data_IF_766548636147
#
_entry.id   IF_766548636147
#
_cell.length_a   1.000
_cell.length_b   1.000
_cell.length_c   1.000
_cell.angle_alpha   90.00
_cell.angle_beta   90.00
_cell.angle_gamma   90.00
#
_symmetry.space_group_name_H-M   'P 1'
#
loop_
_entity.id
_entity.type
_entity.pdbx_description
1 polymer ?
#
# COMPACT_ATOMS: atom_id res chain seq x y z
N UNK A 1 -27.36 3.05 19.96
CA UNK A 1 -26.06 4.10 19.76
C UNK A 1 -25.34 4.34 19.08
N UNK A 2 -24.97 5.69 18.42
CA UNK A 2 -24.14 6.22 17.63
C UNK A 2 -22.86 5.70 17.44
N UNK A 3 -22.23 5.08 16.02
CA UNK A 3 -20.86 4.95 15.76
C UNK A 3 -21.01 6.18 14.15
N UNK A 4 -19.85 6.93 14.46
CA UNK A 4 -19.32 7.95 13.49
C UNK A 4 -17.97 7.36 13.42
N UNK A 5 -17.99 7.29 12.09
CA UNK A 5 -16.56 6.42 11.15
C UNK A 5 -16.18 8.20 10.07
N UNK A 6 -14.80 8.25 10.00
CA UNK A 6 -14.31 9.59 9.39
C UNK A 6 -13.62 8.95 8.48
N UNK A 7 -14.23 8.88 7.03
CA UNK A 7 -13.47 8.66 6.23
C UNK A 7 -14.53 7.20 5.69
N UNK A 8 -14.65 7.00 4.02
CA UNK A 8 -15.01 5.85 3.46
C UNK A 8 -14.52 5.12 2.79
N UNK A 9 -13.03 5.32 3.49
CA UNK A 9 -11.70 3.82 3.00
C UNK A 9 -12.40 2.55 3.11
N UNK A 10 -11.26 1.68 2.75
CA UNK A 10 -11.72 0.69 2.93
C UNK A 10 -11.86 -0.10 4.54
N UNK A 11 -11.30 0.46 5.21
CA UNK A 11 -11.42 0.15 6.84
C UNK A 11 -13.15 0.99 7.23
N UNK A 12 -13.49 1.91 7.18
CA UNK A 12 -14.82 2.48 7.30
C UNK A 12 -15.74 1.51 6.62
N UNK A 13 -15.48 1.19 5.45
CA UNK A 13 -16.32 0.39 4.13
C UNK A 13 -16.34 -1.28 5.31
N UNK A 14 -15.38 -1.50 5.62
CA UNK A 14 -15.04 -2.88 6.10
C UNK A 14 -16.18 -2.52 7.38
N UNK A 15 -16.46 -1.87 8.70
CA UNK A 15 -16.97 -1.46 9.41
C UNK A 15 -18.38 -1.51 8.94
N UNK A 16 -18.69 -0.95 8.05
CA UNK A 16 -20.18 -0.49 7.52
C UNK A 16 -20.94 -1.97 7.04
N UNK A 17 -19.86 -2.67 6.46
CA UNK A 17 -20.05 -3.69 5.89
C UNK A 17 -20.64 -4.89 7.15
N UNK A 18 -19.38 -5.01 7.77
CA UNK A 18 -19.79 -5.95 9.25
C UNK A 18 -21.28 -5.62 9.82
N UNK A 19 -21.34 -4.71 10.19
CA UNK A 19 -22.42 -3.83 10.49
C UNK A 19 -23.59 -4.00 9.80
N UNK A 20 -23.62 -3.94 8.73
CA UNK A 20 -25.23 -4.32 7.86
C UNK A 20 -25.18 -5.83 7.92
N UNK A 21 -24.20 -6.95 7.91
CA UNK A 21 -24.13 -8.39 8.14
C UNK A 21 -25.39 -8.55 9.26
N UNK A 22 -24.58 -7.87 10.79
CA UNK A 22 -24.93 -8.71 11.52
C UNK A 22 -26.80 -7.68 11.85
N UNK A 23 -26.93 -6.69 11.57
CA UNK A 23 -28.14 -6.19 11.10
C UNK A 23 -28.92 -7.11 10.47
N UNK A 24 -28.58 -7.73 9.28
CA UNK A 24 -29.10 -8.48 8.40
C UNK A 24 -29.54 -9.74 9.10
N UNK A 25 -28.36 -10.66 9.93
CA UNK A 25 -28.58 -11.67 11.20
C UNK A 25 -29.47 -11.02 11.89
N UNK A 26 -30.08 -10.19 12.17
CA UNK A 26 -31.05 -9.64 13.36
C UNK A 26 -30.11 -9.61 14.97
N UNK A 27 -29.33 -8.95 14.83
CA UNK A 27 -28.03 -9.40 16.15
C UNK A 27 -29.09 -8.01 16.54
N UNK A 28 -29.64 -8.11 18.15
CA UNK A 28 -30.07 -7.07 18.83
C UNK A 28 -29.44 -5.84 19.05
N UNK A 29 -28.16 -6.21 19.45
CA UNK A 29 -27.32 -5.23 19.79
C UNK A 29 -26.57 -4.20 18.30
N UNK A 30 -26.98 -5.07 17.16
CA UNK A 30 -26.56 -4.43 16.03
C UNK A 30 -27.59 -3.23 15.33
N UNK A 31 -29.02 -3.78 15.48
CA UNK A 31 -30.44 -3.35 15.12
C UNK A 31 -30.40 -1.67 16.47
N UNK A 32 -30.02 -1.04 16.80
CA UNK A 32 -30.07 -0.04 17.50
C UNK A 32 -28.84 0.61 17.58
N UNK A 33 -27.96 0.63 16.44
CA UNK A 33 -26.66 0.74 15.88
C UNK A 33 -26.88 1.98 14.61
N UNK A 34 -26.83 3.59 15.15
CA UNK A 34 -26.92 4.44 14.16
C UNK A 34 -25.66 4.66 13.09
N UNK A 35 -25.19 4.68 12.25
CA UNK A 35 -24.19 4.42 11.80
C UNK A 35 -23.81 5.53 10.87
N UNK A 36 -22.83 6.88 10.74
CA UNK A 36 -22.72 8.06 10.03
C UNK A 36 -21.02 7.84 9.65
N UNK A 37 -20.91 7.90 8.47
CA UNK A 37 -19.66 8.20 7.83
C UNK A 37 -19.67 9.21 7.07
N UNK A 38 -18.49 10.00 7.80
CA UNK A 38 -18.34 11.61 7.17
C UNK A 38 -16.78 11.10 6.13
N UNK A 39 -17.11 11.64 4.34
CA UNK A 39 -16.31 11.15 3.71
C UNK A 39 -15.89 12.82 2.56
N UNK A 40 -14.52 13.07 3.34
CA UNK A 40 -14.43 14.29 2.36
C UNK A 40 -14.55 14.72 1.05
N UNK A 41 -14.53 13.48 0.14
CA UNK A 41 -14.52 13.44 -1.36
C UNK A 41 -16.10 13.04 -1.64
N UNK A 42 -16.06 12.95 -2.96
CA UNK A 42 -17.11 12.76 -3.33
C UNK A 42 -17.82 11.28 -4.15
N UNK A 43 -16.49 10.60 -3.46
CA UNK A 43 -16.58 9.41 -3.56
C UNK A 43 -15.75 8.43 -2.44
N UNK A 44 -16.72 6.75 -2.51
CA UNK A 44 -15.56 6.16 -1.47
C UNK A 44 -14.36 5.11 -2.09
N UNK A 45 -13.49 5.07 -1.16
CA UNK A 45 -12.10 4.17 -2.27
C UNK A 45 -11.15 4.95 -0.62
N UNK A 46 -11.17 5.97 -0.25
CA UNK A 46 -9.80 6.54 0.27
C UNK A 46 -8.68 6.22 -1.07
N UNK A 47 -7.72 6.30 -0.27
CA UNK A 47 -6.27 5.49 -1.47
C UNK A 47 -6.58 4.52 -2.37
N UNK A 48 -7.70 3.91 -2.21
CA UNK A 48 -8.21 3.13 -3.11
C UNK A 48 -9.01 3.17 -4.39
N UNK A 49 -8.74 4.66 -4.33
CA UNK A 49 -9.96 5.23 -5.21
C UNK A 49 -9.09 5.16 -6.72
N UNK A 50 -10.04 5.02 -8.11
CA UNK A 50 -9.67 5.46 -9.37
C UNK A 50 -9.85 6.55 -9.59
N UNK A 51 -9.33 7.13 -10.24
CA UNK A 51 -9.70 8.73 -10.99
C UNK A 51 -10.06 8.40 -12.59
N UNK A 52 -10.54 8.76 -13.18
CA UNK A 52 -10.85 8.95 -14.87
C UNK A 52 -10.52 10.29 -15.47
N UNK A 53 -9.24 10.80 -16.48
CA UNK A 53 -8.36 11.78 -16.94
C UNK A 53 -9.68 12.32 -17.86
N UNK A 54 -8.80 13.31 -18.69
CA UNK A 54 -10.28 14.10 -19.60
C UNK A 54 -9.93 13.07 -20.93
N UNK A 55 -9.07 12.66 -21.18
CA UNK A 55 -9.08 11.55 -22.02
C UNK A 55 -9.79 10.31 -22.05
N UNK A 56 -9.84 9.90 -20.72
CA UNK A 56 -10.98 8.56 -20.33
C UNK A 56 -10.33 7.49 -20.24
N UNK A 57 -8.74 7.94 -19.76
CA UNK A 57 -8.19 6.95 -18.92
C UNK A 57 -8.21 6.95 -17.51
N UNK A 58 -8.16 5.39 -17.12
CA UNK A 58 -8.53 5.49 -15.62
C UNK A 58 -7.39 5.22 -14.92
N UNK A 59 -7.10 5.58 -13.57
CA UNK A 59 -5.75 5.74 -12.96
C UNK A 59 -6.12 5.58 -11.12
N UNK A 60 -5.32 4.58 -10.90
CA UNK A 60 -5.49 4.09 -9.84
C UNK A 60 -4.25 5.14 -8.86
N UNK A 61 -4.35 5.13 -7.34
CA UNK A 61 -3.37 5.80 -6.83
C UNK A 61 -2.45 5.11 -6.08
N UNK A 62 -1.72 4.12 -7.37
CA UNK A 62 -1.03 3.51 -7.04
C UNK A 62 -1.00 1.78 -7.76
N UNK A 63 -0.54 0.70 -7.61
CA UNK A 63 -0.23 -0.43 -8.54
C UNK A 63 -1.16 -1.17 -7.93
N UNK A 64 -2.66 -0.75 -7.50
CA UNK A 64 -3.36 -2.31 -6.35
C UNK A 64 -3.43 -3.11 -7.37
N UNK A 65 -3.44 -4.22 -6.45
CA UNK A 65 -4.38 -5.63 -6.96
C UNK A 65 -4.84 -6.15 -5.84
N UNK A 66 -6.09 -6.98 -5.79
CA UNK A 66 -7.17 -7.68 -4.83
C UNK A 66 -6.40 -9.58 -4.57
N UNK A 67 -5.72 -9.17 -3.83
CA UNK A 67 -5.38 -10.11 -3.47
C UNK A 67 -5.69 -10.81 -2.26
N UNK A 68 -5.71 -12.59 -1.75
CA UNK A 68 -6.20 -12.78 -0.99
C UNK A 68 -5.10 -13.32 0.64
N UNK A 69 -4.63 -12.74 1.33
CA UNK A 69 -3.77 -13.21 2.14
C UNK A 69 -4.65 -14.13 3.46
N UNK A 70 -5.51 -15.31 2.72
CA UNK A 70 -6.46 -15.92 3.35
C UNK A 70 -7.18 -15.20 4.26
N UNK A 71 -8.20 -14.47 3.62
CA UNK A 71 -9.48 -13.52 4.15
C UNK A 71 -10.76 -13.65 3.53
N UNK A 72 -11.53 -14.87 3.80
CA UNK A 72 -12.15 -15.34 2.92
C UNK A 72 -13.36 -14.17 2.96
N UNK A 73 -13.67 -13.30 4.49
CA UNK A 73 -14.26 -12.36 4.30
C UNK A 73 -14.21 -10.95 3.41
N UNK A 74 -13.24 -10.95 3.23
CA UNK A 74 -13.10 -9.84 2.15
C UNK A 74 -13.33 -10.26 1.15
N UNK A 75 -12.45 -11.86 0.36
CA UNK A 75 -13.24 -12.14 -0.71
C UNK A 75 -14.53 -12.04 -0.93
N UNK A 76 -15.66 -12.58 0.05
CA UNK A 76 -17.08 -12.27 -0.25
C UNK A 76 -17.29 -10.92 -0.25
N UNK A 77 -16.63 -10.19 0.62
CA UNK A 77 -17.42 -8.46 0.48
C UNK A 77 -17.06 -7.77 -0.64
N UNK A 78 -15.64 -7.93 -0.84
CA UNK A 78 -15.43 -7.35 -2.91
C UNK A 78 -16.38 -8.63 -4.00
N UNK A 79 -16.32 -9.49 -3.88
CA UNK A 79 -17.33 -10.39 -4.51
C UNK A 79 -18.85 -9.70 -5.23
N UNK A 80 -19.04 -9.63 -3.34
CA UNK A 80 -20.77 -8.67 -3.14
C UNK A 80 -20.50 -7.28 -4.03
N UNK A 81 -19.44 -7.00 -3.51
CA UNK A 81 -19.30 -5.29 -4.35
C UNK A 81 -19.43 -5.35 -6.09
N UNK A 82 -18.71 -6.06 -6.35
CA UNK A 82 -18.72 -6.00 -8.06
C UNK A 82 -18.42 -7.81 -8.36
N UNK A 83 -18.95 -8.19 -9.73
CA UNK A 83 -19.40 -9.32 -10.24
C UNK A 83 -18.37 -9.66 -11.22
N UNK A 84 -17.97 -8.83 -11.89
CA UNK A 84 -16.51 -9.44 -13.05
C UNK A 84 -15.72 -8.63 -12.82
N UNK A 85 -14.64 -9.90 -12.73
CA UNK A 85 -13.38 -9.72 -12.25
C UNK A 85 -12.41 -10.28 -13.58
N UNK A 86 -11.35 -9.88 -13.55
CA UNK A 86 -9.90 -10.55 -14.23
C UNK A 86 -9.28 -11.33 -13.21
N UNK A 87 -8.73 -12.09 -13.82
CA UNK A 87 -7.68 -13.10 -13.06
C UNK A 87 -6.44 -12.86 -14.03
N UNK A 88 -5.29 -13.10 -13.50
CA UNK A 88 -3.63 -12.47 -13.79
C UNK A 88 -2.93 -13.02 -13.30
N UNK A 89 -1.86 -14.26 -14.08
CA UNK A 89 -1.02 -14.45 -13.62
C UNK A 89 0.24 -13.09 -13.04
N UNK A 90 0.68 -13.08 -11.96
CA UNK A 90 1.49 -12.30 -11.90
C UNK A 90 3.04 -12.68 -12.62
N UNK A 91 3.37 -11.87 -13.10
CA UNK A 91 5.03 -11.58 -13.99
C UNK A 91 5.58 -10.03 -14.09
N UNK A 92 6.10 -10.15 -12.21
CA UNK A 92 6.91 -8.95 -12.14
C UNK A 92 8.69 -9.45 -11.76
N UNK A 93 9.06 -8.42 -12.18
CA UNK A 93 10.72 -8.64 -12.16
C UNK A 93 11.09 -7.26 -11.57
N UNK A 94 12.26 -7.72 -11.31
CA UNK A 94 13.22 -6.14 -10.90
C UNK A 94 14.40 -5.50 -12.23
N UNK A 95 14.34 -4.26 -12.01
CA UNK A 95 15.80 -3.72 -13.32
C UNK A 95 16.78 -3.62 -12.26
N UNK A 96 17.71 -4.53 -12.49
CA UNK A 96 19.00 -4.28 -12.22
C UNK A 96 19.99 -4.13 -13.20
N UNK A 97 19.76 -3.01 -14.34
CA UNK A 97 20.59 -2.65 -15.35
C UNK A 97 21.80 -1.61 -14.68
N UNK A 98 21.59 -1.09 -13.77
CA UNK A 98 22.68 -0.27 -12.97
C UNK A 98 23.66 -0.82 -12.28
N UNK A 99 23.67 -2.17 -12.10
CA UNK A 99 24.81 -2.72 -11.58
C UNK A 99 25.52 -3.38 -12.93
N UNK A 100 24.94 -2.72 -14.62
CA UNK A 100 25.88 -3.20 -15.75
C UNK A 100 26.88 -2.55 -16.40
N UNK A 101 26.74 -0.89 -15.76
CA UNK A 101 27.32 0.41 -16.72
C UNK A 101 26.47 -0.23 -18.52
N UNK A 102 25.63 -0.37 -18.43
CA UNK A 102 24.83 -0.57 -20.26
C UNK A 102 23.57 -0.09 -20.53
N UNK A 103 23.34 0.74 -21.19
CA UNK A 103 22.03 0.87 -21.77
C UNK A 103 20.90 -0.49 -22.14
N UNK A 104 19.74 0.21 -21.09
CA UNK A 104 18.79 -0.60 -21.41
C UNK A 104 18.47 -1.07 -20.19
N UNK A 105 17.70 -1.98 -20.11
CA UNK A 105 17.20 -2.82 -18.52
C UNK A 105 17.71 -4.01 -18.55
N UNK A 106 17.52 -4.38 -17.47
CA UNK A 106 18.77 -5.84 -17.53
C UNK A 106 17.12 -6.25 -16.27
N UNK A 107 16.55 -7.42 -16.70
CA UNK A 107 15.46 -8.16 -15.47
C UNK A 107 16.20 -8.89 -14.95
N UNK A 108 16.14 -9.17 -13.98
CA UNK A 108 15.58 -10.36 -12.74
C UNK A 108 14.53 -10.61 -12.15
N UNK A 109 14.61 -11.97 -11.55
CA UNK A 109 13.38 -12.48 -10.85
C UNK A 109 13.00 -11.84 -9.70
N UNK A 110 11.62 -11.34 -9.16
CA UNK A 110 11.46 -11.32 -8.34
C UNK A 110 11.24 -12.46 -6.97
N UNK A 111 11.67 -12.27 -5.61
CA UNK A 111 12.87 -11.52 -5.13
C UNK A 111 14.04 -11.27 -5.53
N UNK A 112 14.37 -9.74 -5.63
CA UNK A 112 16.04 -9.71 -6.33
C UNK A 112 17.28 -10.32 -5.70
N UNK A 113 17.04 -10.13 -4.08
CA UNK A 113 17.99 -11.15 -3.89
C UNK A 113 18.09 -12.70 -3.72
N UNK A 114 17.55 -13.17 -4.33
CA UNK A 114 17.50 -14.97 -4.88
C UNK A 114 18.01 -14.74 -6.17
N UNK A 115 18.53 -13.74 -6.86
CA UNK A 115 18.40 -13.50 -8.43
C UNK A 115 19.97 -13.21 -8.53
N UNK A 116 20.52 -13.83 -7.72
CA UNK A 116 22.15 -13.22 -7.20
C UNK A 116 22.81 -14.14 -8.51
N UNK A 117 22.43 -15.10 -8.84
CA UNK A 117 23.25 -15.79 -10.06
C UNK A 117 23.11 -15.49 -11.39
N UNK A 118 22.49 -14.02 -11.51
CA UNK A 118 22.01 -13.33 -12.79
C UNK A 118 22.94 -12.23 -12.44
N UNK A 119 23.03 -11.73 -11.71
CA UNK A 119 23.73 -10.86 -11.26
C UNK A 119 25.44 -10.42 -12.21
N UNK A 120 25.79 -9.04 -11.97
CA UNK A 120 27.54 -9.27 -12.62
C UNK A 120 28.54 -9.87 -11.90
N UNK A 121 29.22 -10.75 -12.33
CA UNK A 121 29.88 -11.53 -11.86
C UNK A 121 31.00 -11.01 -10.54
N UNK A 122 31.70 -10.14 -10.24
CA UNK A 122 32.33 -9.37 -9.48
C UNK A 122 31.28 -9.41 -8.27
N UNK A 123 29.88 -8.97 -8.38
CA UNK A 123 28.59 -8.83 -7.50
C UNK A 123 28.40 -9.95 -6.81
N UNK A 124 27.98 -11.28 -7.78
CA UNK A 124 27.93 -12.43 -7.49
C UNK A 124 28.86 -13.42 -6.77
N UNK A 125 30.40 -12.98 -6.76
CA UNK A 125 31.58 -13.38 -6.57
C UNK A 125 31.66 -12.86 -4.68
N UNK A 126 31.39 -11.59 -4.66
CA UNK A 126 31.12 -10.99 -3.28
C UNK A 126 29.79 -12.06 -2.60
N UNK A 127 28.67 -11.46 -3.48
CA UNK A 127 27.68 -12.07 -2.75
C UNK A 127 27.84 -13.91 -2.07
N UNK A 128 28.71 -14.48 -2.71
CA UNK A 128 29.05 -15.93 -2.30
C UNK A 128 29.84 -15.69 -1.47
N UNK A 129 30.66 -15.12 -0.87
CA UNK A 129 31.95 -14.68 0.08
C UNK A 129 30.82 -14.29 1.13
N UNK A 130 30.28 -13.03 1.00
CA UNK A 130 29.33 -12.78 2.49
C UNK A 130 28.31 -14.01 2.88
N UNK A 131 28.43 -14.49 1.51
CA UNK A 131 27.37 -15.96 2.39
C UNK A 131 28.09 -16.85 3.04
N UNK A 132 29.32 -17.36 2.83
CA UNK A 132 30.25 -17.84 3.31
C UNK A 132 30.90 -17.57 4.79
N UNK A 133 31.08 -16.14 5.06
CA UNK A 133 31.94 -15.51 6.13
C UNK A 133 30.44 -16.06 7.07
N UNK A 134 29.14 -15.52 6.52
CA UNK A 134 28.06 -15.58 7.67
C UNK A 134 27.74 -17.15 7.95
N UNK A 135 27.97 -17.47 7.17
CA UNK A 135 27.84 -19.07 8.08
C UNK A 135 28.87 -19.62 8.34
N UNK A 136 30.27 -19.13 8.72
CA UNK A 136 31.30 -19.39 9.16
C UNK A 136 31.44 -18.79 10.66
N UNK A 137 30.78 -17.38 10.40
CA UNK A 137 30.59 -16.90 12.12
C UNK A 137 29.21 -16.34 11.68
N UNK A 138 28.28 -17.36 12.39
CA UNK A 138 26.81 -16.18 12.94
C UNK A 138 26.39 -15.27 13.64
N UNK A 139 26.32 -14.02 13.07
CA UNK A 139 25.75 -12.73 13.13
C UNK A 139 25.02 -13.25 14.41
N UNK A 140 25.58 -13.15 15.95
CA UNK A 140 24.56 -13.14 17.27
C UNK A 140 23.85 -11.80 17.35
N UNK A 141 23.07 -12.00 18.54
CA UNK A 141 21.87 -11.02 18.70
C UNK A 141 20.92 -10.71 17.75
N UNK A 142 19.89 -9.64 18.43
CA UNK A 142 18.65 -9.35 17.62
C UNK A 142 18.54 -8.22 16.80
N UNK A 143 18.55 -8.21 15.59
CA UNK A 143 18.52 -6.87 14.59
C UNK A 143 18.09 -5.62 15.55
N UNK A 144 18.37 -4.80 15.24
CA UNK A 144 17.87 -3.29 16.17
C UNK A 144 17.04 -2.88 15.13
N UNK A 145 17.40 -2.90 13.48
CA UNK A 145 17.25 -2.12 12.29
C UNK A 145 16.89 -2.75 11.61
N UNK A 146 16.53 -2.36 10.22
CA UNK A 146 16.00 -3.43 9.04
C UNK A 146 17.62 -3.23 8.60
N UNK A 147 18.64 -2.79 8.38
CA UNK A 147 20.29 -2.60 8.09
C UNK A 147 20.93 -4.15 8.47
N UNK A 148 20.63 -3.67 10.01
CA UNK A 148 21.10 -4.96 10.71
C UNK A 148 20.40 -5.96 10.16
N UNK A 149 19.36 -6.44 10.13
CA UNK A 149 18.10 -7.64 9.48
C UNK A 149 18.94 -8.23 8.25
N UNK A 150 19.39 -7.12 7.21
CA UNK A 150 19.57 -7.90 5.91
C UNK A 150 20.86 -7.85 6.16
N UNK A 151 21.70 -7.82 6.90
CA UNK A 151 23.05 -7.88 6.66
C UNK A 151 23.17 -9.25 7.64
N UNK A 152 22.51 -9.75 8.56
CA UNK A 152 21.84 -10.92 9.26
C UNK A 152 21.59 -11.39 8.20
N UNK A 153 20.97 -11.49 6.92
CA UNK A 153 19.86 -12.91 6.36
C UNK A 153 20.86 -12.83 4.90
N UNK A 154 21.30 -11.84 4.65
CA UNK A 154 21.72 -11.41 3.15
C UNK A 154 23.41 -11.09 3.27
N UNK A 155 23.92 -10.43 4.56
CA UNK A 155 25.60 -10.08 4.14
C UNK A 155 25.51 -8.55 3.31
N UNK A 156 26.64 -7.88 3.47
CA UNK A 156 26.87 -6.38 3.20
C UNK A 156 26.26 -6.43 1.07
N UNK A 157 26.93 -6.88 0.72
CA UNK A 157 27.18 -7.04 -0.71
C UNK A 157 25.41 -7.05 -1.51
N UNK A 158 24.44 -8.00 -0.60
CA UNK A 158 22.76 -7.87 -1.00
C UNK A 158 22.29 -6.31 -0.76
N UNK A 159 23.00 -5.86 1.01
CA UNK A 159 22.37 -4.74 1.13
C UNK A 159 22.73 -3.73 0.39
N UNK A 160 24.21 -3.21 0.07
CA UNK A 160 24.41 -2.16 -1.19
C UNK A 160 24.17 -2.20 -2.38
N UNK A 161 23.71 -3.65 -2.88
CA UNK A 161 23.44 -3.42 -4.55
C UNK A 161 21.59 -3.73 -4.58
N UNK A 162 20.95 -3.67 -3.68
CA UNK A 162 19.58 -4.10 -4.01
C UNK A 162 19.19 -2.83 -2.74
N UNK A 163 19.00 -3.46 -1.42
CA UNK A 163 18.35 -2.82 0.14
C UNK A 163 18.18 -1.90 0.40
N UNK A 164 19.88 -1.11 0.18
CA UNK A 164 20.07 0.37 0.67
C UNK A 164 19.07 0.93 -0.95
N UNK A 165 19.45 1.09 -1.93
CA UNK A 165 19.10 2.00 -3.11
C UNK A 165 17.63 1.65 -2.89
N UNK A 166 16.91 0.34 -2.98
CA UNK A 166 15.09 -0.32 -3.32
C UNK A 166 14.74 0.80 -1.97
N UNK A 167 15.25 0.85 -0.72
CA UNK A 167 14.41 1.46 0.17
C UNK A 167 14.26 2.93 0.19
N UNK A 168 15.30 3.26 0.06
CA UNK A 168 15.60 4.75 -0.32
C UNK A 168 14.89 5.09 -1.44
N UNK A 169 14.11 4.60 -1.97
CA UNK A 169 13.36 4.79 -3.27
C UNK A 169 12.03 4.59 -2.88
N UNK A 170 11.57 3.74 -2.24
CA UNK A 170 10.45 3.21 -1.52
C UNK A 170 9.90 4.30 -0.56
N UNK A 171 10.55 4.43 0.77
CA UNK A 171 10.68 4.62 2.17
C UNK A 171 11.42 5.90 2.05
N UNK A 172 12.04 6.40 1.33
CA UNK A 172 13.16 8.39 1.75
C UNK A 172 13.70 7.94 2.43
N UNK A 173 14.20 6.84 3.03
CA UNK A 173 15.12 6.91 4.32
C UNK A 173 15.53 5.51 4.26
N UNK A 174 17.11 5.78 5.01
CA UNK A 174 18.07 4.78 4.70
C UNK A 174 17.65 3.42 5.43
N UNK A 175 17.78 2.14 5.17
CA UNK A 175 17.50 0.56 5.83
C UNK A 175 17.39 1.24 7.56
N UNK A 176 18.92 1.97 8.02
CA UNK A 176 19.22 2.25 9.47
C UNK A 176 18.19 2.67 10.42
N UNK A 177 17.05 3.45 9.13
CA UNK A 177 16.00 4.07 10.09
C UNK A 177 14.74 3.17 10.43
N UNK A 178 14.68 2.32 9.48
CA UNK A 178 13.32 1.36 9.71
C UNK A 178 13.86 0.39 11.00
N UNK A 179 12.66 -0.11 11.28
CA UNK A 179 12.57 -1.21 12.39
C UNK A 179 12.44 -2.79 11.39
N UNK A 180 12.61 -3.32 11.78
CA UNK A 180 12.74 -4.85 11.05
C UNK A 180 11.39 -5.83 11.54
N UNK A 181 10.69 -5.37 12.21
CA UNK A 181 9.26 -6.30 12.57
C UNK A 181 8.37 -6.29 11.49
N UNK A 182 8.46 -5.30 10.73
CA UNK A 182 7.14 -4.86 9.27
C UNK A 182 8.01 -5.92 7.86
N UNK A 183 9.23 -7.20 8.12
CA UNK A 183 9.85 -7.93 6.92
C UNK A 183 9.09 -8.75 7.05
N UNK A 184 8.68 -9.62 8.37
CA UNK A 184 8.50 -10.76 8.38
C UNK A 184 6.76 -11.38 7.08
N UNK A 185 6.46 -10.83 6.56
CA UNK A 185 5.52 -10.87 5.12
C UNK A 185 5.67 -10.14 4.34
N UNK A 186 7.00 -9.64 4.09
CA UNK A 186 7.27 -8.50 3.15
C UNK A 186 8.79 -8.51 2.41
N UNK A 187 9.62 -9.37 3.15
CA UNK A 187 10.69 -9.74 3.13
C UNK A 187 11.13 -11.32 2.71
N UNK A 188 11.44 -11.98 1.19
CA UNK A 188 11.39 -13.32 1.44
C UNK A 188 12.50 -13.76 2.03
N UNK A 189 12.92 -14.66 3.09
CA UNK A 189 14.30 -15.31 3.23
C UNK A 189 14.55 -16.22 2.32
N UNK A 190 15.97 -15.97 2.07
CA UNK A 190 16.45 -17.65 1.33
C UNK A 190 17.53 -18.17 2.20
N UNK A 191 16.84 -19.65 2.23
CA UNK A 191 18.02 -20.61 2.40
C UNK A 191 19.18 -20.78 2.02
N UNK A 192 20.52 -20.76 2.68
CA UNK A 192 21.74 -20.59 2.34
C UNK A 192 21.93 -22.16 1.23
N UNK A 193 21.37 -23.05 0.94
CA UNK A 193 20.99 -24.29 0.40
C UNK A 193 20.70 -23.72 -0.53
N UNK A 194 19.61 -23.00 -1.01
CA UNK A 194 18.84 -22.45 -1.93
C UNK A 194 19.58 -21.67 -3.11
N UNK A 195 19.78 -20.70 -2.47
CA UNK A 195 21.11 -19.60 -3.30
C UNK A 195 22.73 -20.58 -3.62
N UNK A 196 23.03 -21.64 -3.21
CA UNK A 196 24.11 -22.44 -3.29
C UNK A 196 23.63 -22.86 -4.80
N UNK A 197 22.51 -23.40 -4.61
CA UNK A 197 21.72 -24.37 -5.93
C UNK A 197 21.91 -23.52 -6.66
N UNK A 198 21.30 -22.36 -6.98
CA UNK A 198 21.03 -21.61 -7.95
C UNK A 198 21.75 -20.61 -8.23
N UNK A 199 23.12 -21.07 -7.44
CA UNK A 199 24.81 -20.16 -8.08
C UNK A 199 25.27 -21.22 -8.82
N UNK A 200 25.19 -22.62 -8.67
CA UNK A 200 25.16 -23.65 -9.38
C UNK A 200 24.91 -24.21 -10.89
N UNK A 201 23.82 -23.57 -10.91
CA UNK A 201 22.89 -24.05 -11.91
C UNK A 201 23.46 -22.75 -13.47
N UNK A 202 23.63 -23.49 -14.26
CA UNK A 202 23.82 -22.68 -15.76
C UNK A 202 22.65 -21.85 -16.41
N UNK A 203 23.16 -20.98 -17.93
CA UNK A 203 22.01 -20.42 -17.92
C UNK A 203 20.61 -21.07 -18.39
N UNK A 204 20.53 -21.94 -18.47
CA UNK A 204 19.46 -22.81 -19.51
C UNK A 204 18.77 -23.42 -18.50
N UNK A 205 18.82 -23.92 -16.89
CA UNK A 205 18.92 -24.15 -15.58
C UNK A 205 17.98 -23.12 -15.20
N UNK A 206 18.86 -22.01 -15.15
CA UNK A 206 18.25 -20.90 -14.47
C UNK A 206 16.91 -20.76 -15.05
N UNK A 207 17.08 -20.32 -16.28
CA UNK A 207 15.90 -19.75 -17.18
C UNK A 207 14.39 -20.36 -17.03
N UNK A 208 14.57 -21.71 -16.30
CA UNK A 208 13.65 -22.80 -15.45
C UNK A 208 13.45 -22.65 -13.99
N UNK A 209 14.24 -21.89 -13.29
CA UNK A 209 14.49 -22.26 -12.03
C UNK A 209 13.31 -21.48 -11.35
N UNK A 210 13.47 -22.49 -10.30
CA UNK A 210 12.20 -21.20 -8.98
C UNK A 210 12.86 -20.75 -8.02
N UNK A 211 12.37 -19.33 -8.50
CA UNK A 211 13.26 -18.51 -7.74
C UNK A 211 12.62 -18.41 -6.58
N UNK A 212 11.46 -18.55 -5.84
CA UNK A 212 10.99 -18.45 -4.88
C UNK A 212 10.04 -17.53 -5.01
N UNK A 213 8.71 -17.68 -4.42
CA UNK A 213 7.21 -17.34 -4.31
C UNK A 213 6.91 -16.11 -3.22
N UNK A 214 6.10 -15.55 -3.31
CA UNK A 214 5.02 -14.43 -2.82
C UNK A 214 3.41 -14.57 -2.68
N UNK A 215 2.82 -14.31 -2.01
CA UNK A 215 1.43 -14.71 -1.87
C UNK A 215 0.54 -14.13 -2.64
N UNK A 216 1.01 -14.13 -4.07
CA UNK A 216 0.16 -13.00 -5.07
C UNK A 216 0.82 -13.89 -6.72
N UNK A 217 0.84 -14.87 -6.40
CA UNK A 217 0.74 -15.75 -7.88
C UNK A 217 -0.12 -15.57 -8.76
N UNK A 218 -1.44 -15.65 -8.68
CA UNK A 218 -2.16 -15.07 -9.24
C UNK A 218 -3.03 -13.62 -8.17
N UNK A 219 -3.00 -12.81 -8.84
CA UNK A 219 -4.41 -12.16 -8.33
C UNK A 219 -5.36 -11.56 -9.06
N UNK A 220 -6.65 -10.50 -8.34
CA UNK A 220 -7.59 -10.63 -9.02
C UNK A 220 -7.66 -9.05 -8.99
N UNK A 221 -8.23 -8.36 -10.75
CA UNK A 221 -8.55 -6.49 -10.41
C UNK A 221 -9.74 -6.76 -10.82
N UNK A 222 -10.79 -5.46 -10.60
CA UNK A 222 -11.81 -5.48 -11.02
C UNK A 222 -11.71 -5.49 -12.94
N UNK A 223 -12.65 -5.85 -13.82
CA UNK A 223 -12.74 -5.77 -15.02
C UNK A 223 -12.65 -4.02 -15.76
N UNK A 224 -13.73 -3.73 -14.82
CA UNK A 224 -14.26 -2.42 -15.39
C UNK A 224 -14.14 -0.97 -13.95
N UNK A 225 -13.89 0.18 -14.26
CA UNK A 225 -13.60 0.92 -13.38
C UNK A 225 -12.34 0.98 -12.39
N UNK A 226 -11.71 0.17 -12.62
CA UNK A 226 -10.13 0.26 -11.25
C UNK A 226 -10.42 -0.21 -9.99
N UNK A 227 -9.48 -0.27 -9.33
CA UNK A 227 -9.84 -0.82 -7.45
C UNK A 227 -10.81 0.09 -6.84
N UNK A 228 -11.03 1.50 -7.75
CA UNK A 228 -12.14 2.37 -7.01
C UNK A 228 -13.46 2.13 -7.26
N UNK A 229 -13.54 1.39 -8.43
CA UNK A 229 -15.24 0.55 -8.57
C UNK A 229 -15.78 -0.39 -7.39
N UNK A 230 -14.70 -1.38 -6.62
CA UNK A 230 -15.34 -2.16 -5.71
C UNK A 230 -15.52 -1.30 -4.62
N UNK A 231 -15.00 -0.19 -3.83
CA UNK A 231 -15.62 0.60 -3.19
C UNK A 231 -16.75 1.18 -2.92
N UNK A 232 -16.86 2.21 -4.67
CA UNK A 232 -17.53 2.85 -4.36
C UNK A 232 -18.90 1.78 -4.95
N UNK A 233 -19.19 0.79 -5.58
CA UNK A 233 -19.82 -0.43 -5.23
C UNK A 233 -20.70 -0.87 -4.23
N UNK A 234 -19.52 -0.86 -3.62
CA UNK A 234 -19.85 -1.21 -2.23
C UNK A 234 -20.67 -0.23 -1.18
N UNK A 235 -20.08 0.78 -1.15
CA UNK A 235 -21.22 2.14 -0.65
C UNK A 235 -22.08 2.35 -0.90
N UNK A 236 -22.32 1.99 -2.72
CA UNK A 236 -24.01 2.37 -3.34
C UNK A 236 -24.76 1.44 -3.01
N UNK A 237 -24.07 -0.26 -2.19
CA UNK A 237 -25.01 -1.36 -2.24
C UNK A 237 -25.39 -1.62 -0.60
N UNK A 238 -24.36 -0.84 0.45
CA UNK A 238 -24.46 -0.24 1.48
C UNK A 238 -25.84 0.64 1.91
N UNK A 239 -26.70 0.81 2.98
CA UNK A 239 -28.12 2.07 3.47
C UNK A 239 -27.15 3.63 3.22
N UNK A 240 -28.07 3.98 2.14
CA UNK A 240 -27.49 5.14 1.24
C UNK A 240 -27.59 6.78 2.68
N UNK A 241 -28.58 6.14 3.73
CA UNK A 241 -28.39 7.13 4.61
C UNK A 241 -26.95 7.29 5.75
N UNK A 242 -26.33 6.45 5.81
CA UNK A 242 -25.22 6.20 6.29
C UNK A 242 -23.71 6.90 6.07
N UNK A 243 -24.13 7.65 4.83
CA UNK A 243 -22.65 8.02 4.07
C UNK A 243 -23.07 9.18 3.74
N UNK A 244 -22.13 10.73 4.11
CA UNK A 244 -22.12 11.56 4.26
C UNK A 244 -21.04 12.26 3.24
N UNK A 245 -21.04 11.72 1.99
CA UNK A 245 -19.86 12.45 0.69
C UNK A 245 -19.59 14.28 0.39
N UNK A 246 -18.71 14.25 0.82
CA UNK A 246 -17.85 15.90 0.66
C UNK A 246 -18.60 16.10 1.84
N UNK A 247 -18.04 15.73 2.76
CA UNK A 247 -18.38 16.29 3.88
C UNK A 247 -17.14 16.16 4.79
N UNK A 248 -16.32 17.35 5.47
CA UNK A 248 -14.83 17.10 5.61
C UNK A 248 -15.09 17.39 7.84
N UNK A 249 -14.47 16.88 8.09
CA UNK A 249 -14.08 17.14 9.27
C UNK A 249 -13.28 18.14 9.89
N UNK A 250 -13.99 19.17 10.54
CA UNK A 250 -12.64 20.31 10.52
C UNK A 250 -12.51 20.48 11.98
N UNK A 251 -12.90 19.54 12.93
CA UNK A 251 -12.95 19.72 14.69
C UNK A 251 -13.50 18.64 15.38
N UNK A 252 -13.00 18.07 16.07
CA UNK A 252 -13.05 17.29 17.27
C UNK A 252 -13.10 17.56 18.86
N UNK A 253 -14.06 17.52 19.69
CA UNK A 253 -14.24 17.84 21.20
C UNK A 253 -14.36 16.20 21.66
N UNK A 254 -13.70 15.36 22.16
CA UNK A 254 -13.67 14.62 22.81
C UNK A 254 -13.79 14.32 23.88
N UNK A 255 -14.24 15.77 24.52
CA UNK A 255 -15.05 15.39 26.03
C UNK A 255 -16.37 15.94 26.17
N UNK A 256 -16.88 16.50 25.22
CA UNK A 256 -18.43 16.75 24.96
C UNK A 256 -19.10 15.40 23.80
N UNK A 257 -17.91 14.63 23.33
CA UNK A 257 -18.29 13.77 21.65
C UNK A 257 -18.97 14.01 20.71
N UNK A 258 -18.29 15.45 20.30
CA UNK A 258 -19.04 15.89 19.28
C UNK A 258 -17.97 16.02 18.41
N UNK A 259 -18.73 15.89 16.88
CA UNK A 259 -17.36 16.49 15.43
C UNK A 259 -18.26 17.41 15.02
N UNK A 260 -17.04 18.65 14.64
CA UNK A 260 -17.29 19.41 13.10
C UNK A 260 -16.85 19.34 11.88
N UNK A 261 -17.73 19.62 11.42
CA UNK A 261 -17.81 19.28 9.84
C UNK A 261 -18.39 20.71 9.20
N UNK A 262 -17.67 20.28 7.62
CA UNK A 262 -18.25 20.99 6.81
C UNK A 262 -18.73 20.72 5.23
N UNK A 263 -19.99 20.85 4.73
CA UNK A 263 -20.10 19.72 3.50
C UNK A 263 -19.43 20.88 2.77
N UNK A 264 -19.10 20.24 1.24
CA UNK A 264 -18.46 21.40 0.28
C UNK A 264 -17.52 21.92 0.29
N UNK A 265 -17.45 23.04 -0.26
CA UNK A 265 -16.98 24.13 -0.09
C UNK A 265 -17.54 25.29 1.23
N UNK A 266 -18.76 24.99 1.49
CA UNK A 266 -19.13 25.59 2.57
C UNK A 266 -17.87 25.83 3.37
N UNK A 267 -18.67 27.44 4.58
CA UNK A 267 -17.94 27.27 5.91
C UNK A 267 -19.01 27.44 6.48
N UNK A 268 -20.36 26.76 6.57
CA UNK A 268 -21.29 26.51 7.59
C UNK A 268 -20.62 25.37 8.57
N UNK A 269 -20.35 25.34 9.62
CA UNK A 269 -19.37 24.55 10.81
C UNK A 269 -21.19 23.84 11.07
N UNK A 270 -21.11 22.10 11.16
CA UNK A 270 -22.37 21.42 11.46
C UNK A 270 -21.68 20.51 12.66
N UNK A 271 -22.32 20.79 13.66
CA UNK A 271 -21.62 19.40 14.62
C UNK A 271 -22.70 18.09 14.92
N UNK A 272 -21.90 17.47 15.40
CA UNK A 272 -22.68 15.63 15.18
C UNK A 272 -21.81 14.98 16.42
N UNK A 273 -22.78 14.71 17.25
CA UNK A 273 -22.42 13.87 18.28
C UNK A 273 -22.68 12.50 18.28
N UNK A 274 -21.45 11.74 18.82
CA UNK A 274 -21.08 10.41 18.82
C UNK A 274 -20.83 9.27 20.15
N UNK A 275 -21.14 8.33 20.35
CA UNK A 275 -20.84 7.04 21.74
C UNK A 275 -19.39 6.64 21.26
N UNK A 276 -19.58 6.65 19.40
CA UNK A 276 -18.01 5.70 19.48
C UNK A 276 -17.97 6.67 18.26
N UNK A 277 -16.05 7.29 17.70
CA UNK A 277 -15.49 7.56 17.15
C UNK A 277 -14.33 6.48 16.29
N UNK A 278 -14.38 6.31 14.99
CA UNK A 278 -14.32 5.22 14.17
C UNK A 278 -13.08 6.76 13.23
N UNK A 279 -12.08 6.68 13.42
CA UNK A 279 -11.08 7.41 12.49
C UNK A 279 -10.30 6.86 11.70
N UNK A 280 -10.44 6.51 9.99
CA UNK A 280 -9.73 5.66 9.16
C UNK A 280 -8.67 6.66 8.55
N UNK A 281 -8.84 7.95 8.95
CA UNK A 281 -7.97 9.24 8.33
C UNK A 281 -6.47 9.45 9.07
N UNK A 282 -5.66 10.10 8.81
CA UNK A 282 -4.37 9.44 9.41
C UNK A 282 -4.49 10.09 10.94
N UNK A 283 -3.47 9.35 11.68
CA UNK A 283 -3.67 9.40 13.15
C UNK A 283 -3.01 10.77 13.73
N UNK A 284 -1.91 10.92 13.56
CA UNK A 284 -1.60 12.43 13.53
C UNK A 284 -2.31 13.69 13.18
N UNK A 285 -2.96 13.46 12.06
CA UNK A 285 -3.67 14.76 12.19
C UNK A 285 -4.88 14.74 13.14
N UNK A 286 -5.51 13.52 13.49
CA UNK A 286 -6.40 12.98 14.57
C UNK A 286 -6.01 13.62 16.18
N UNK A 287 -4.42 13.12 16.49
CA UNK A 287 -4.30 13.70 17.64
C UNK A 287 -3.61 14.88 18.25
N UNK A 288 -3.40 15.93 16.40
CA UNK A 288 -3.17 17.41 16.53
C UNK A 288 -4.59 17.62 16.59
N UNK A 289 -5.49 17.64 16.06
CA UNK A 289 -6.80 17.98 16.30
C UNK A 289 -7.47 18.25 17.54
N UNK A 290 -7.24 16.60 18.26
CA UNK A 290 -8.21 16.12 19.42
C UNK A 290 -7.22 16.66 21.04
N UNK A 291 -5.66 16.86 20.70
CA UNK A 291 -4.90 17.51 21.65
C UNK A 291 -4.92 16.69 23.20
N UNK A 292 -5.59 15.26 22.59
CA UNK A 292 -6.08 14.39 23.95
C UNK A 292 -4.54 13.81 24.47
N UNK A 293 -3.51 13.77 23.41
CA UNK A 293 -2.28 13.20 24.38
C UNK A 293 -1.25 14.20 23.40
N UNK A 294 0.34 14.07 23.61
CA UNK A 294 1.36 14.89 22.85
C UNK A 294 1.34 14.36 21.32
N UNK A 295 1.68 15.06 19.97
CA UNK A 295 1.62 14.71 18.93
C UNK A 295 2.72 13.78 19.01
N UNK A 296 1.97 12.44 18.00
CA UNK A 296 3.04 11.32 17.47
C UNK A 296 4.23 11.39 16.86
N UNK A 297 5.12 10.80 17.06
CA UNK A 297 6.39 10.89 16.37
C UNK A 297 6.30 9.55 15.47
N UNK A 298 6.28 9.71 14.31
CA UNK A 298 5.56 8.59 13.05
C UNK A 298 6.04 9.47 12.06
N UNK A 299 6.73 9.02 11.03
CA UNK A 299 7.15 9.14 9.60
C UNK A 299 6.41 8.64 8.46
N UNK A 300 6.14 9.25 7.46
CA UNK A 300 5.79 9.23 6.21
C UNK A 300 6.16 9.76 5.14
N UNK A 301 6.09 9.29 3.69
CA UNK A 301 6.69 10.09 3.14
C UNK A 301 5.47 10.89 1.84
N UNK A 302 5.87 11.73 1.10
CA UNK A 302 4.91 11.78 -0.26
C UNK A 302 5.15 10.86 -1.68
N UNK A 303 3.98 9.83 -2.23
CA UNK A 303 4.41 9.50 -3.38
C UNK A 303 3.56 10.24 -4.61
N UNK A 304 4.13 11.01 -5.72
CA UNK A 304 3.56 10.94 -6.60
C UNK A 304 3.21 9.98 -7.98
N UNK A 305 2.20 9.95 -8.38
CA UNK A 305 1.45 9.02 -9.08
C UNK A 305 1.56 9.88 -10.62
N UNK A 306 2.01 9.47 -11.35
CA UNK A 306 2.30 9.46 -12.23
C UNK A 306 1.62 8.50 -13.73
N UNK A 307 0.26 8.63 -14.72
CA UNK A 307 -0.07 7.98 -15.12
C UNK A 307 0.40 8.37 -17.10
N UNK A 308 0.68 7.04 -17.75
CA UNK A 308 1.22 7.52 -19.07
C UNK A 308 0.24 7.03 -20.12
N UNK A 309 -0.62 7.24 -20.54
CA UNK A 309 -1.49 6.72 -21.22
C UNK A 309 -0.68 6.94 -23.18
N UNK A 310 -1.15 5.86 -23.65
CA UNK A 310 -0.10 5.74 -25.06
C UNK A 310 -1.20 5.29 -26.05
N UNK A 311 -0.74 5.66 -27.28
CA UNK A 311 -1.09 4.83 -28.57
C UNK A 311 -0.65 3.41 -29.02
N UNK A 312 -1.23 2.31 -29.12
CA UNK A 312 -0.73 1.19 -29.81
C UNK A 312 -0.15 1.18 -30.91
N UNK A 313 0.93 0.09 -31.09
CA UNK A 313 1.10 -0.95 -30.58
C UNK A 313 2.06 -0.96 -29.27
N UNK A 314 1.49 -1.61 -27.88
CA UNK A 314 2.64 -1.78 -27.39
C UNK A 314 3.68 -2.55 -27.58
N UNK A 315 4.74 -1.98 -26.87
CA UNK A 315 6.25 -2.77 -27.26
C UNK A 315 5.77 -4.17 -26.75
N UNK A 316 6.23 -5.47 -27.35
CA UNK A 316 6.28 -6.87 -27.48
C UNK A 316 7.30 -6.92 -25.89
N UNK A 317 7.97 -6.22 -25.01
CA UNK A 317 8.78 -6.47 -24.02
C UNK A 317 7.63 -5.81 -23.29
N UNK A 318 6.68 -5.05 -23.22
CA UNK A 318 5.93 -4.96 -21.77
C UNK A 318 4.43 -6.00 -21.73
N UNK A 319 4.28 -6.64 -23.06
CA UNK A 319 3.13 -7.55 -22.98
C UNK A 319 3.35 -8.50 -22.06
N UNK A 320 4.02 -8.94 -21.51
CA UNK A 320 4.50 -9.98 -20.64
C UNK A 320 4.62 -9.57 -19.17
N UNK A 321 4.83 -8.53 -18.68
CA UNK A 321 4.44 -7.94 -17.41
C UNK A 321 3.37 -7.10 -16.94
N UNK A 322 3.16 -7.87 -15.57
CA UNK A 322 2.19 -6.81 -14.93
C UNK A 322 2.95 -5.58 -14.13
N UNK A 323 4.04 -5.62 -13.59
CA UNK A 323 4.47 -4.15 -12.76
C UNK A 323 5.80 -4.61 -13.04
N UNK A 324 6.71 -3.71 -12.92
CA UNK A 324 8.48 -3.83 -12.58
C UNK A 324 9.15 -3.24 -11.64
N UNK A 325 10.00 -3.15 -10.85
CA UNK A 325 10.78 -2.21 -9.60
C UNK A 325 12.03 -1.98 -10.15
N UNK A 326 12.77 -0.88 -9.22
CA UNK A 326 12.84 0.28 -10.08
C UNK A 326 14.08 0.26 -8.98
N UNK A 327 15.34 -0.18 -8.17
CA UNK A 327 16.55 0.38 -7.34
C UNK A 327 17.09 1.19 -8.20
N UNK A 328 17.68 1.20 -9.66
CA UNK A 328 18.06 2.15 -10.11
C UNK A 328 17.92 3.87 -9.58
N UNK A 329 18.74 4.25 -9.47
CA UNK A 329 18.69 5.64 -8.80
C UNK A 329 19.07 6.71 -9.72
N UNK A 330 18.80 6.66 -10.88
CA UNK A 330 18.97 7.48 -12.17
C UNK A 330 17.73 7.62 -12.37
N UNK A 331 16.50 7.05 -12.11
CA UNK A 331 15.22 6.42 -12.36
C UNK A 331 13.97 7.31 -11.45
N UNK A 332 13.37 7.90 -11.20
CA UNK A 332 12.66 8.70 -10.08
C UNK A 332 11.69 7.80 -9.07
N UNK A 333 10.97 6.79 -10.29
CA UNK A 333 9.80 6.01 -9.97
C UNK A 333 10.64 4.61 -9.37
N UNK A 334 9.97 3.86 -8.22
CA UNK A 334 10.17 2.49 -7.41
C UNK A 334 9.51 1.73 -8.26
N UNK A 335 8.53 1.59 -8.72
CA UNK A 335 7.41 0.66 -9.49
C UNK A 335 7.02 1.48 -10.68
N UNK A 336 7.01 0.67 -11.91
CA UNK A 336 6.18 0.95 -12.86
C UNK A 336 5.45 -0.55 -13.39
N UNK A 337 3.94 0.22 -13.54
CA UNK A 337 2.82 -0.54 -13.36
C UNK A 337 2.08 -1.00 -14.75
N UNK A 338 2.23 -1.93 -15.57
CA UNK A 338 1.23 -1.58 -16.79
C UNK A 338 -0.05 -2.17 -17.16
N UNK A 339 -0.90 -0.96 -16.09
CA UNK A 339 -2.26 -0.61 -15.65
C UNK A 339 -2.80 -1.25 -16.68
N UNK A 340 -3.15 -1.05 -18.01
CA UNK A 340 -3.76 -1.71 -19.26
C UNK A 340 -3.41 -2.95 -19.12
N UNK A 341 -2.82 -3.72 -18.46
CA UNK A 341 -2.90 -5.36 -18.51
C UNK A 341 -4.26 -5.63 -17.92
N UNK A 342 -4.28 -5.11 -16.18
CA UNK A 342 -4.75 -5.42 -15.26
C UNK A 342 -6.17 -5.34 -15.71
N UNK A 343 -7.14 -4.35 -16.65
CA UNK A 343 -8.56 -4.43 -16.58
C UNK A 343 -8.66 -3.48 -18.07
N UNK A 344 -9.94 -3.18 -18.35
CA UNK A 344 -10.38 -2.06 -19.48
C UNK A 344 -10.38 -0.79 -18.41
N UNK A 345 -8.73 -0.07 -18.57
CA UNK A 345 -8.71 1.44 -17.92
C UNK A 345 -8.38 2.10 -18.77
N UNK A 346 -8.27 1.99 -20.14
CA UNK A 346 -8.46 3.13 -21.42
C UNK A 346 -9.57 3.15 -21.86
N UNK A 347 -9.66 4.27 -22.24
CA UNK A 347 -10.75 4.77 -23.51
C UNK A 347 -11.30 3.67 -24.60
N UNK A 348 -10.65 3.31 -24.60
CA UNK A 348 -10.65 2.29 -25.99
C UNK A 348 -9.47 1.08 -26.25
N UNK A 349 -9.84 0.29 -25.56
CA UNK A 349 -8.66 -0.91 -24.95
C UNK A 349 -8.09 -1.70 -27.00
N UNK A 350 -8.36 -0.85 -28.15
CA UNK A 350 -8.00 -1.77 -28.79
C UNK A 350 -7.04 -0.60 -29.75
N UNK A 351 -6.85 0.93 -29.52
CA UNK A 351 -6.09 1.67 -29.79
C UNK A 351 -5.47 2.26 -28.66
N UNK A 352 -5.36 1.87 -27.31
CA UNK A 352 -4.29 2.72 -26.09
C UNK A 352 -4.14 1.55 -25.39
N UNK A 353 -3.15 2.01 -24.65
CA UNK A 353 -2.13 1.08 -23.29
C UNK A 353 -1.73 1.88 -22.27
N UNK A 354 -1.74 1.24 -21.09
CA UNK A 354 -1.70 3.06 -20.23
C UNK A 354 -0.32 2.18 -18.99
N UNK A 355 0.64 2.93 -18.91
CA UNK A 355 1.82 2.46 -17.92
C UNK A 355 1.81 3.83 -16.20
N UNK A 356 1.86 3.23 -15.51
CA UNK A 356 1.75 3.95 -13.94
C UNK A 356 3.03 3.75 -13.49
N UNK A 357 3.88 4.97 -13.08
CA UNK A 357 5.00 5.16 -12.51
C UNK A 357 4.14 6.04 -10.86
N UNK A 358 5.23 5.24 -10.02
CA UNK A 358 5.00 5.45 -8.33
C UNK A 358 6.44 6.05 -7.86
N UNK A 359 6.75 7.68 -7.56
CA UNK A 359 7.83 8.26 -7.64
C UNK A 359 7.66 8.62 -5.81
N UNK A 360 8.54 7.61 -4.85
CA UNK A 360 8.16 8.26 -3.79
C UNK A 360 9.13 9.75 -3.77
N UNK A 361 8.72 10.91 -2.12
CA UNK A 361 9.81 11.86 -2.55
C UNK A 361 9.64 11.86 -0.36
N UNK A 362 10.96 12.71 0.26
CA UNK A 362 10.81 12.76 1.49
C UNK A 362 9.48 13.83 1.70
N UNK A 363 9.02 14.26 2.58
CA UNK A 363 7.42 15.03 2.68
C UNK A 363 7.91 16.61 2.56
N UNK A 364 9.01 16.86 2.94
CA UNK A 364 9.74 18.16 2.81
C UNK A 364 10.65 18.47 1.36
N UNK A 365 10.50 18.12 0.61
CA UNK A 365 11.30 17.81 -0.76
C UNK A 365 10.43 18.38 -1.91
N UNK A 366 11.20 19.99 -2.40
CA UNK A 366 10.51 20.51 -2.85
C UNK A 366 10.54 20.34 -4.19
N UNK A 367 10.50 19.26 -4.53
CA UNK A 367 10.22 19.03 -6.14
C UNK A 367 8.91 19.63 -6.54
N UNK A 368 8.51 20.01 -7.54
CA UNK A 368 7.30 19.80 -7.94
C UNK A 368 6.76 18.82 -8.71
N UNK A 369 5.42 18.65 -8.95
CA UNK A 369 4.78 17.62 -9.59
C UNK A 369 4.85 17.78 -11.32
N UNK A 370 4.91 18.69 -11.99
CA UNK A 370 5.91 18.20 -13.20
C UNK A 370 6.88 18.69 -13.15
N UNK A 371 8.19 18.64 -12.51
CA UNK A 371 9.46 17.76 -12.58
C UNK A 371 9.67 16.76 -12.29
N UNK A 372 8.41 16.28 -11.28
CA UNK A 372 8.20 14.44 -11.25
C UNK A 372 7.76 14.19 -12.73
N UNK A 373 6.98 14.63 -13.12
CA UNK A 373 6.52 13.93 -14.36
C UNK A 373 7.33 13.69 -15.65
N UNK A 374 8.05 15.13 -15.55
CA UNK A 374 9.65 14.69 -16.62
C UNK A 374 10.24 14.17 -16.37
N UNK A 375 10.92 13.86 -15.33
CA UNK A 375 11.75 12.83 -15.17
C UNK A 375 11.34 11.39 -15.26
N UNK A 376 9.40 10.64 -14.60
CA UNK A 376 9.52 9.92 -14.91
C UNK A 376 9.18 9.09 -16.46
N UNK A 377 8.43 10.11 -17.51
CA UNK A 377 8.63 10.10 -18.55
C UNK A 377 9.70 9.87 -19.28
N UNK A 378 11.26 10.71 -18.96
CA UNK A 378 12.37 10.60 -19.55
C UNK A 378 13.02 9.83 -18.87
N UNK A 379 12.67 8.78 -17.59
CA UNK A 379 12.84 7.60 -17.14
C UNK A 379 13.13 6.11 -17.85
N UNK A 380 11.08 6.68 -18.34
CA UNK A 380 10.58 5.28 -19.22
C UNK A 380 11.08 5.62 -20.37
N UNK A 381 11.90 6.37 -21.21
CA UNK A 381 12.00 6.22 -22.29
C UNK A 381 13.62 6.37 -22.62
N UNK A 382 14.38 6.40 -21.33
CA UNK A 382 15.71 6.03 -21.22
C UNK A 382 15.78 4.51 -21.28
N UNK A 383 14.89 3.99 -20.13
CA UNK A 383 14.66 2.26 -19.97
C UNK A 383 14.17 1.53 -21.33
N UNK A 384 13.56 2.46 -22.14
CA UNK A 384 13.22 1.94 -23.77
C UNK A 384 11.99 1.39 -23.52
N UNK A 385 10.97 1.47 -22.71
CA UNK A 385 9.72 1.30 -22.45
C UNK A 385 8.68 1.70 -23.06
N UNK A 386 8.96 2.79 -23.46
CA UNK A 386 7.80 4.13 -24.26
C UNK A 386 8.71 4.74 -25.23
N UNK A 387 8.04 5.23 -25.96
CA UNK A 387 8.28 6.16 -27.21
C UNK A 387 7.49 7.77 -27.06
N UNK A 388 8.15 8.27 -26.70
CA UNK A 388 7.87 10.08 -25.93
C UNK A 388 6.70 10.51 -27.23
N UNK A 389 6.59 10.30 -28.44
CA UNK A 389 5.72 10.78 -29.24
C UNK A 389 4.61 9.97 -29.50
N UNK A 390 4.27 8.42 -29.07
CA UNK A 390 3.15 8.07 -28.71
C UNK A 390 2.22 8.36 -26.81
N UNK A 391 3.04 8.92 -26.44
CA UNK A 391 2.34 9.58 -25.61
C UNK A 391 0.52 10.55 -26.07
N UNK A 392 -0.24 9.97 -25.33
CA UNK A 392 -1.42 10.65 -25.96
C UNK A 392 -2.34 11.31 -24.37
N UNK A 393 -1.85 11.18 -23.13
CA UNK A 393 -2.14 11.38 -22.01
C UNK A 393 -1.19 11.20 -21.23
N UNK A 394 -1.16 12.32 -19.91
CA UNK A 394 -0.44 12.66 -18.98
C UNK A 394 -1.32 12.41 -17.82
N UNK A 395 -1.60 11.83 -16.69
CA UNK A 395 -2.32 12.18 -15.48
C UNK A 395 -0.96 12.52 -14.40
N UNK A 396 -1.25 13.00 -13.58
CA UNK A 396 -0.41 13.27 -12.29
C UNK A 396 -1.09 13.65 -10.98
N UNK A 397 -0.84 12.88 -9.78
CA UNK A 397 -1.46 13.61 -8.53
C UNK A 397 -0.29 13.46 -7.57
N UNK A 398 -0.66 14.05 -6.48
CA UNK A 398 0.26 13.77 -4.80
C UNK A 398 -0.23 12.97 -3.90
N UNK A 399 0.44 11.96 -3.72
CA UNK A 399 -0.28 11.43 -2.40
C UNK A 399 0.96 11.76 -1.14
N UNK A 400 -0.34 12.93 -0.36
CA UNK A 400 0.76 13.51 0.27
C UNK A 400 0.79 12.75 1.57
N UNK A 401 0.15 11.43 1.92
CA UNK A 401 0.62 10.08 2.91
C UNK A 401 0.65 8.99 2.23
N UNK A 402 1.84 8.37 1.33
CA UNK A 402 2.13 7.71 0.07
C UNK A 402 2.46 5.90 1.40
N UNK A 403 3.54 5.82 1.94
CA UNK A 403 3.87 5.33 2.96
C UNK A 403 3.94 5.58 4.17
N UNK A 404 3.38 4.59 5.36
CA UNK A 404 3.53 4.70 6.50
C UNK A 404 4.95 4.17 7.09
N UNK A 405 6.00 4.88 7.10
CA UNK A 405 7.62 4.31 7.29
C UNK A 405 7.59 3.34 8.91
N UNK A 406 7.92 2.44 9.22
CA UNK A 406 7.79 1.70 10.11
C UNK A 406 9.25 2.11 11.07
N UNK A 407 9.41 3.15 11.57
CA UNK A 407 10.63 3.42 12.19
C UNK A 407 10.40 2.55 13.64
N UNK A 408 11.27 2.44 14.35
CA UNK A 408 11.75 2.09 15.24
C UNK A 408 11.19 2.28 16.79
N UNK A 409 10.63 3.87 16.64
CA UNK A 409 9.81 4.39 17.39
C UNK A 409 8.39 4.20 17.62
N UNK A 410 7.74 4.05 16.11
CA UNK A 410 6.55 4.23 16.01
C UNK A 410 5.67 2.67 16.82
N UNK A 411 5.94 2.08 17.10
CA UNK A 411 5.01 0.92 17.82
C UNK A 411 4.67 1.70 19.55
N UNK A 412 6.11 1.69 19.96
CA UNK A 412 5.34 2.50 21.28
C UNK A 412 4.56 3.69 21.20
N UNK A 413 5.07 4.61 20.56
CA UNK A 413 4.08 6.22 19.87
C UNK A 413 2.89 5.81 20.16
N UNK A 414 2.47 4.89 18.80
CA UNK A 414 0.99 4.39 18.76
C UNK A 414 0.80 3.75 19.88
N UNK A 415 1.34 2.94 20.66
CA UNK A 415 0.66 2.53 21.81
C UNK A 415 0.33 3.85 22.47
N UNK A 416 1.23 4.65 23.01
CA UNK A 416 0.59 5.97 23.63
C UNK A 416 -0.46 6.42 23.16
N UNK A 417 -0.71 6.95 22.02
CA UNK A 417 -1.94 7.61 21.63
C UNK A 417 -2.89 6.91 21.39
N UNK A 418 -2.91 5.18 21.09
CA UNK A 418 -4.52 4.88 21.66
C UNK A 418 -4.59 4.29 22.73
N UNK A 419 -3.86 4.37 23.78
CA UNK A 419 -4.24 4.61 25.07
C UNK A 419 -4.76 5.72 25.27
N UNK A 420 -4.96 6.65 25.28
CA UNK A 420 -5.38 7.68 25.49
C UNK A 420 -6.34 8.35 24.47
N UNK A 421 -6.77 7.86 22.89
CA UNK A 421 -7.78 8.14 22.26
C UNK A 421 -8.72 7.15 23.26
N UNK A 422 -8.85 5.92 23.27
CA UNK A 422 -9.61 4.89 23.60
C UNK A 422 -10.55 5.17 24.88
N UNK A 423 -9.53 6.41 26.08
CA UNK A 423 -10.29 6.54 26.85
C UNK A 423 -11.53 7.16 26.55
N UNK A 424 -11.45 7.86 25.30
CA UNK A 424 -12.48 9.08 25.26
C UNK A 424 -13.80 8.26 24.09
N UNK A 425 -13.69 6.85 23.81
CA UNK A 425 -13.80 5.87 22.84
C UNK A 425 -13.73 6.09 21.54
N UNK A 426 -12.49 6.60 21.44
CA UNK A 426 -12.04 7.55 19.57
C UNK A 426 -10.58 6.06 19.76
N UNK A 427 -11.46 5.15 18.32
CA UNK A 427 -10.45 4.17 17.68
C UNK A 427 -9.73 4.39 16.61
N UNK A 428 -8.61 4.40 15.85
CA UNK A 428 -7.72 4.99 15.06
C UNK A 428 -7.64 4.12 14.29
N UNK A 429 -7.89 3.34 13.20
CA UNK A 429 -7.49 1.92 12.52
C UNK A 429 -7.18 2.63 11.19
N UNK A 430 -6.77 1.44 10.07
CA UNK A 430 -6.28 1.37 8.92
C UNK A 430 -4.86 1.87 8.48
N UNK A 431 -4.82 2.30 7.41
CA UNK A 431 -3.27 2.66 6.61
C UNK A 431 -2.09 3.30 7.44
N UNK A 432 -3.02 4.81 7.45
CA UNK A 432 -2.86 6.17 8.12
C UNK A 432 -3.64 6.19 9.65
N UNK A 433 -4.44 5.17 9.56
CA UNK A 433 -5.11 5.64 11.34
C UNK A 433 -4.69 4.48 12.11
N UNK A 434 -4.09 3.48 11.82
CA UNK A 434 -3.04 2.25 12.46
C UNK A 434 -1.35 2.79 11.97
N UNK A 435 -0.94 3.44 11.07
CA UNK A 435 0.05 3.87 10.90
C UNK A 435 0.96 2.02 10.61
N UNK A 436 0.27 1.14 10.50
CA UNK A 436 1.80 -0.17 10.50
C UNK A 436 1.38 -0.91 9.15
N UNK A 437 2.52 -0.44 8.28
CA UNK A 437 2.31 -1.05 7.26
C UNK A 437 2.44 -2.41 6.73
N UNK A 438 2.50 -3.26 7.49
CA UNK A 438 2.97 -4.64 7.65
C UNK A 438 1.57 -5.27 7.58
N UNK A 439 0.43 -4.42 8.03
CA UNK A 439 -0.98 -4.39 8.46
C UNK A 439 -2.19 -3.54 7.45
N UNK A 440 -1.69 -2.95 6.49
CA UNK A 440 -2.29 -1.90 5.67
C UNK A 440 -2.67 -1.96 4.16
N UNK A 441 -2.62 -3.06 3.85
CA UNK A 441 -3.67 -3.20 2.38
C UNK A 441 -4.78 -3.58 2.69
N UNK A 442 -5.47 -3.09 1.29
CA UNK A 442 -6.97 -2.86 1.50
C UNK A 442 -7.77 -3.74 2.03
N UNK A 443 -7.30 -5.36 2.22
CA UNK A 443 -8.02 -6.70 2.99
C UNK A 443 -7.84 -5.86 4.54
N UNK A 444 -5.98 -5.69 4.69
CA UNK A 444 -6.05 -5.97 5.96
C UNK A 444 -6.64 -4.65 6.74
N UNK A 445 -6.92 -3.38 5.96
CA UNK A 445 -7.60 -2.31 6.07
C UNK A 445 -8.98 -2.49 6.48
N UNK A 446 -9.43 -3.49 5.10
CA UNK A 446 -11.08 -3.60 5.96
C UNK A 446 -11.27 -4.78 7.07
N UNK A 447 -10.45 -5.74 7.10
CA UNK A 447 -10.61 -6.64 8.27
C UNK A 447 -10.44 -5.85 9.52
N UNK A 448 -9.35 -5.00 9.52
CA UNK A 448 -9.40 -4.06 10.76
C UNK A 448 -10.71 -3.25 11.27
N UNK A 449 -11.61 -2.99 9.97
CA UNK A 449 -12.92 -2.16 9.87
C UNK A 449 -14.00 -3.37 10.45
N UNK A 450 -13.46 -4.81 9.95
CA UNK A 450 -14.97 -5.69 10.80
C UNK A 450 -14.25 -6.14 12.08
N UNK A 451 -13.69 -6.05 12.25
CA UNK A 451 -13.01 -6.57 13.88
C UNK A 451 -12.82 -5.63 14.88
N UNK A 452 -13.42 -4.19 14.48
CA UNK A 452 -13.25 -3.18 15.16
C UNK A 452 -14.88 -3.23 15.30
N UNK A 453 -16.02 -3.56 14.70
CA UNK A 453 -17.37 -3.45 14.81
C UNK A 453 -17.34 -4.82 15.69
N UNK A 454 -16.80 -6.24 15.25
CA UNK A 454 -17.01 -7.46 16.57
C UNK A 454 -16.49 -7.11 17.70
N UNK A 455 -15.73 -6.08 18.09
CA UNK A 455 -15.04 -5.87 19.12
C UNK A 455 -16.13 -4.21 20.29
N UNK A 456 -16.67 -3.79 19.34
CA UNK A 456 -17.74 -3.06 19.98
C UNK A 456 -18.90 -3.31 20.44
N UNK A 457 -19.40 -4.36 19.20
CA UNK A 457 -20.76 -4.65 18.73
C UNK A 457 -20.77 -6.25 20.04
N UNK A 458 -19.79 -7.16 19.50
CA UNK A 458 -20.10 -8.61 19.83
C UNK A 458 -18.76 -8.99 21.31
N UNK A 459 -18.26 -7.97 21.60
CA UNK A 459 -16.72 -7.91 22.50
C UNK A 459 -16.15 -8.67 22.34
N UNK A 460 -15.80 -9.07 21.10
CA UNK A 460 -14.21 -10.02 20.49
C UNK A 460 -13.10 -9.38 19.91
N UNK A 461 -11.84 -9.32 20.55
CA UNK A 461 -11.08 -8.55 20.51
C UNK A 461 -10.53 -8.85 18.97
N UNK A 462 -9.93 -7.57 18.66
CA UNK A 462 -9.02 -7.01 17.58
C UNK A 462 -7.81 -8.13 17.45
N UNK A 463 -8.02 -9.34 16.22
CA UNK A 463 -6.22 -9.83 16.05
C UNK A 463 -5.43 -9.07 14.99
N UNK A 464 -5.49 -8.75 14.09
CA UNK A 464 -4.94 -8.22 12.58
C UNK A 464 -4.24 -7.14 13.16
N UNK A 465 -4.67 -6.08 13.94
CA UNK A 465 -4.63 -4.92 14.29
C UNK A 465 -4.40 -4.58 16.02
N UNK A 466 -3.00 -5.17 16.08
CA UNK A 466 -2.39 -4.86 17.74
C UNK A 466 -1.83 -3.59 18.16
N UNK A 467 -2.96 -2.80 19.14
CA UNK A 467 -2.28 -1.44 19.58
C UNK A 467 -1.03 -1.28 20.48
N UNK A 468 -0.83 -2.73 21.24
CA UNK A 468 0.01 -2.87 21.98
C UNK A 468 -0.40 -2.72 23.16
N UNK A 469 -1.64 -2.40 23.26
CA UNK A 469 -2.45 -2.08 24.44
C UNK A 469 -2.12 -3.38 25.46
N UNK A 470 -2.44 -4.13 26.39
CA UNK A 470 -3.29 -4.88 26.85
C UNK A 470 -4.21 -5.45 26.62
N UNK A 471 -4.62 -6.45 26.32
CA UNK A 471 -5.94 -7.37 26.52
C UNK A 471 -6.98 -6.75 27.66
N UNK A 472 -7.63 -6.52 27.56
CA UNK A 472 -8.54 -5.79 29.14
C UNK A 472 -9.15 -7.15 29.41
N UNK A 473 -8.57 -8.12 30.36
CA UNK A 473 -9.11 -9.02 30.57
C UNK A 473 -10.01 -8.19 31.33
N UNK A 474 -11.64 -8.52 30.90
CA UNK A 474 -12.68 -8.10 31.44
C UNK A 474 -13.40 -9.16 32.43
#
# INVERSE_FOLDING_TARGET
>A
MRIVCIGAAPTGLGAAFRLNELIQEKNENAEEVEMVILEKEAYAGGLSCTVKDEKGFLWDMGGHITFNHNFPYYEKAVKWAVDEWNSLQRNCMVDMNYLYDTPGIHLVPYPAQFAVPLFPEEVKQECLKDLKERYENEPEGTPENFDDWVLKHFGPTILDVFFKPYTKKVWTVEPGKMSPNWVGTRVAKLPQEKLEELCAMNQEELANADFGWGPNSCFTFPKYGGTGNVWNSMAKKLPKNWFRFNTKVVGINPGAKCLQYVNGDSNEVKELDYDILLNAAPIDLLVKETKLCPEINVDHNKVFIVGVGLEKPMTEFLEKFTWLYFPDPNVPFFRVTILSRYGEVTPDGNKYWSVMCECARPIDDPITEEEVVKQAIDGLVIKSMIQREKIVSVYSTTLDYGYPIPTPARDPELARAHRELEKHSIYSRGRFGGWKYEVSNQDHCFIQGKEFIDRVILNEPEKLYKTGLAERQG
#
